data_IF_641577708173
#
_entry.id   IF_641577708173
#
_cell.length_a   1.000
_cell.length_b   1.000
_cell.length_c   1.000
_cell.angle_alpha   90.00
_cell.angle_beta   90.00
_cell.angle_gamma   90.00
#
_symmetry.space_group_name_H-M   'P 1'
#
loop_
_entity.id
_entity.type
_entity.pdbx_description
1 polymer ?
#
# COMPACT_ATOMS: atom_id res chain seq x y z
N UNK A 1 12.34 -31.37 -88.54
CA UNK A 1 11.58 -32.09 -87.10
C UNK A 1 12.16 -30.56 -86.46
N UNK A 2 10.37 -30.45 -85.89
CA UNK A 2 10.42 -29.35 -84.92
C UNK A 2 10.98 -29.48 -83.27
N UNK A 3 11.83 -28.68 -82.75
CA UNK A 3 11.29 -28.17 -81.32
C UNK A 3 11.75 -26.30 -81.61
N UNK A 4 11.14 -25.35 -81.97
CA UNK A 4 11.43 -24.37 -81.11
C UNK A 4 11.95 -23.62 -80.17
N UNK A 5 12.76 -22.94 -80.79
CA UNK A 5 13.43 -22.10 -79.04
C UNK A 5 12.23 -20.84 -79.09
N UNK A 6 12.16 -19.92 -78.29
CA UNK A 6 11.85 -18.79 -78.24
C UNK A 6 11.58 -18.39 -76.30
N UNK A 7 12.39 -17.39 -75.91
CA UNK A 7 12.72 -16.41 -75.64
C UNK A 7 11.66 -15.96 -74.68
N UNK A 8 12.65 -15.39 -73.54
CA UNK A 8 12.11 -14.60 -72.01
C UNK A 8 11.09 -13.53 -72.56
N UNK A 9 10.16 -13.54 -71.64
CA UNK A 9 9.51 -12.61 -71.28
C UNK A 9 9.80 -11.90 -69.82
N UNK A 10 10.40 -10.93 -69.74
CA UNK A 10 9.91 -10.54 -67.64
C UNK A 10 9.46 -9.65 -68.02
N UNK A 11 8.00 -10.03 -66.93
CA UNK A 11 6.92 -9.08 -67.04
C UNK A 11 7.34 -7.72 -65.98
N UNK A 12 7.48 -6.61 -66.05
CA UNK A 12 7.54 -5.61 -65.14
C UNK A 12 5.96 -5.18 -65.11
N UNK A 13 5.33 -5.06 -63.84
CA UNK A 13 4.31 -4.42 -62.86
C UNK A 13 4.56 -3.44 -62.13
N UNK A 14 4.61 -2.38 -62.89
CA UNK A 14 4.20 -1.31 -61.51
C UNK A 14 3.73 -1.60 -61.00
N UNK A 15 3.85 -1.61 -59.47
CA UNK A 15 2.79 -1.39 -58.01
C UNK A 15 3.16 0.36 -57.96
N UNK A 16 1.65 1.19 -58.11
CA UNK A 16 2.21 2.70 -57.47
C UNK A 16 1.82 2.43 -55.92
N UNK A 17 2.98 2.84 -55.22
CA UNK A 17 3.21 2.66 -53.75
C UNK A 17 2.43 3.93 -53.57
N UNK A 18 1.77 4.27 -53.12
CA UNK A 18 1.25 5.57 -52.59
C UNK A 18 1.54 5.75 -51.32
N UNK A 19 2.56 6.09 -50.85
CA UNK A 19 2.81 7.08 -49.45
C UNK A 19 1.95 7.99 -49.17
N UNK A 20 0.56 7.67 -48.28
CA UNK A 20 -0.06 8.24 -47.68
C UNK A 20 1.22 8.38 -46.26
N UNK A 21 1.84 9.23 -46.08
CA UNK A 21 2.07 10.16 -44.86
C UNK A 21 1.28 10.52 -44.33
N UNK A 22 0.24 9.20 -43.40
CA UNK A 22 -0.38 10.40 -42.58
C UNK A 22 0.67 10.74 -41.45
N UNK A 23 0.64 12.24 -41.08
CA UNK A 23 1.14 12.99 -40.24
C UNK A 23 0.03 12.91 -39.72
N UNK A 24 0.08 11.73 -38.54
CA UNK A 24 -1.03 11.69 -37.66
C UNK A 24 -0.49 13.02 -36.70
N UNK A 25 -1.36 14.28 -36.61
CA UNK A 25 -1.35 15.11 -35.89
C UNK A 25 -1.87 14.25 -34.52
N UNK A 26 -0.59 14.12 -34.03
CA UNK A 26 -1.06 13.74 -32.31
C UNK A 26 -1.17 15.00 -31.78
N UNK A 27 -2.58 15.09 -31.65
CA UNK A 27 -3.02 16.40 -30.60
C UNK A 27 -2.78 16.10 -29.57
N UNK A 28 -1.58 16.54 -28.84
CA UNK A 28 -1.07 16.83 -27.74
C UNK A 28 -2.59 16.73 -26.89
N UNK A 29 -3.12 15.96 -26.17
CA UNK A 29 -3.90 16.20 -25.42
C UNK A 29 -3.74 16.69 -23.95
N UNK A 30 -4.21 18.18 -24.16
CA UNK A 30 -3.77 19.23 -23.41
C UNK A 30 -4.52 19.76 -22.08
N UNK A 31 -5.70 18.35 -21.44
CA UNK A 31 -7.07 18.50 -20.98
C UNK A 31 -6.56 17.81 -19.57
N UNK A 32 -5.54 17.17 -19.12
CA UNK A 32 -5.45 16.35 -17.97
C UNK A 32 -5.50 17.45 -17.03
N UNK A 33 -5.99 17.40 -15.67
CA UNK A 33 -5.72 18.06 -14.30
C UNK A 33 -4.54 17.87 -14.18
N UNK A 34 -3.49 19.09 -13.83
CA UNK A 34 -2.29 19.32 -13.51
C UNK A 34 -1.94 18.42 -12.35
N UNK A 35 -1.53 17.54 -12.11
CA UNK A 35 -0.58 16.35 -11.40
C UNK A 35 -0.19 17.28 -9.85
N UNK A 36 -0.62 17.46 -8.88
CA UNK A 36 -0.60 18.18 -7.61
C UNK A 36 0.08 17.01 -6.45
N UNK A 37 1.15 17.65 -5.71
CA UNK A 37 1.65 16.92 -5.11
C UNK A 37 1.99 17.36 -3.49
N UNK A 38 2.13 16.84 -2.58
CA UNK A 38 2.20 17.34 -1.21
C UNK A 38 3.05 16.13 -0.54
N UNK A 39 4.24 16.92 -0.31
CA UNK A 39 5.59 16.53 0.51
C UNK A 39 5.43 16.85 2.02
N UNK A 40 4.93 15.53 2.90
CA UNK A 40 5.22 16.17 3.76
C UNK A 40 6.71 16.22 4.74
N UNK A 41 6.71 16.51 6.00
CA UNK A 41 7.69 16.99 6.93
C UNK A 41 8.68 16.04 7.30
N UNK A 42 8.93 14.86 6.70
CA UNK A 42 9.10 13.29 7.32
C UNK A 42 10.68 13.00 6.76
N UNK A 43 11.35 13.30 6.25
CA UNK A 43 12.70 13.64 5.88
C UNK A 43 13.55 12.69 6.63
N UNK A 44 13.49 11.86 6.95
CA UNK A 44 14.39 10.82 7.80
C UNK A 44 14.16 8.99 6.76
N UNK A 45 15.05 8.56 7.16
CA UNK A 45 14.72 7.17 6.99
C UNK A 45 13.40 6.03 8.06
N UNK A 46 12.53 5.44 7.42
CA UNK A 46 11.60 4.60 8.06
C UNK A 46 10.96 3.30 8.07
N UNK A 47 11.06 2.80 8.61
CA UNK A 47 10.58 1.38 8.72
C UNK A 47 8.49 1.45 8.82
N UNK A 48 7.94 2.48 9.13
CA UNK A 48 6.40 2.19 9.09
C UNK A 48 5.71 3.64 8.42
N UNK A 49 4.76 3.73 7.48
CA UNK A 49 4.56 5.20 7.22
C UNK A 49 3.44 4.76 6.81
N UNK A 50 2.14 6.03 7.58
CA UNK A 50 0.81 5.78 8.01
C UNK A 50 0.34 6.91 7.11
N UNK A 51 -1.15 7.46 6.66
CA UNK A 51 -1.65 8.89 6.39
C UNK A 51 -3.32 8.20 6.14
N UNK A 52 -4.01 9.16 6.35
CA UNK A 52 -5.18 9.27 6.53
C UNK A 52 -5.75 9.56 5.12
N UNK A 53 -6.56 9.28 4.23
CA UNK A 53 -7.07 9.78 3.11
C UNK A 53 -8.87 9.53 2.55
N UNK A 54 -8.94 10.79 2.49
CA UNK A 54 -10.62 11.06 2.21
C UNK A 54 -10.63 11.72 0.65
N UNK A 55 -11.52 11.03 -0.14
CA UNK A 55 -12.04 12.13 -1.24
C UNK A 55 -13.83 12.41 -0.94
N UNK A 56 -13.87 13.59 -0.74
CA UNK A 56 -14.92 13.96 -0.58
C UNK A 56 -16.09 13.86 -1.99
N UNK A 57 -17.03 13.71 -1.72
CA UNK A 57 -18.09 13.61 -3.13
C UNK A 57 -18.52 14.15 -4.13
N UNK A 58 -17.90 15.59 -3.68
CA UNK A 58 -17.73 16.67 -5.00
C UNK A 58 -16.57 16.44 -5.84
N UNK A 59 -15.19 15.85 -5.36
CA UNK A 59 -14.17 15.52 -5.21
C UNK A 59 -13.64 14.24 -5.84
N UNK A 60 -14.91 13.57 -6.63
CA UNK A 60 -14.32 12.30 -7.06
C UNK A 60 -14.70 12.56 -8.36
N UNK A 61 -13.48 12.31 -9.22
CA UNK A 61 -13.51 12.19 -10.89
C UNK A 61 -12.63 10.76 -11.43
N UNK A 62 -13.77 9.84 -12.37
CA UNK A 62 -13.05 8.73 -12.81
C UNK A 62 -11.60 8.59 -13.13
N UNK A 63 -10.95 7.87 -13.60
CA UNK A 63 -9.57 8.10 -14.00
C UNK A 63 -8.64 8.80 -12.88
N UNK A 64 -8.48 8.91 -11.92
CA UNK A 64 -8.18 9.52 -10.43
C UNK A 64 -7.79 8.67 -9.69
N UNK A 65 -6.34 9.04 -9.52
CA UNK A 65 -5.33 8.17 -8.99
C UNK A 65 -4.99 9.30 -7.78
N UNK A 66 -5.60 9.06 -6.42
CA UNK A 66 -5.31 9.70 -5.16
C UNK A 66 -4.44 9.18 -4.06
N UNK A 67 -3.05 9.14 -4.58
CA UNK A 67 -1.68 8.53 -3.68
C UNK A 67 -1.81 9.02 -2.38
N UNK A 68 -1.86 8.41 -1.24
CA UNK A 68 -1.61 8.89 -0.14
C UNK A 68 -0.19 8.58 0.58
N UNK A 69 0.57 7.26 0.31
CA UNK A 69 1.94 7.07 0.64
C UNK A 69 2.71 7.08 -0.74
N UNK A 70 3.59 7.86 -1.16
CA UNK A 70 4.73 7.46 -2.06
C UNK A 70 5.79 7.88 -0.74
N UNK A 71 7.02 6.57 -1.64
CA UNK A 71 8.22 6.73 -0.97
C UNK A 71 9.20 6.70 -1.61
N UNK A 72 10.30 6.93 -1.15
CA UNK A 72 11.87 6.50 -1.91
C UNK A 72 12.20 5.35 -1.29
N UNK A 73 13.86 5.37 -2.44
CA UNK A 73 15.37 3.98 -1.43
C UNK A 73 15.04 3.01 -2.76
N UNK A 74 15.53 2.20 -2.20
CA UNK A 74 15.80 0.69 -2.95
C UNK A 74 14.91 0.09 -3.29
N UNK A 75 13.65 0.46 -2.68
CA UNK A 75 12.22 -0.40 -3.52
C UNK A 75 11.36 0.72 -3.12
N UNK A 76 11.42 2.47 -4.31
CA UNK A 76 10.80 2.99 -3.90
C UNK A 76 9.41 2.59 -4.90
N UNK A 77 7.98 3.14 -3.93
CA UNK A 77 6.60 2.53 -4.09
C UNK A 77 5.74 3.60 -3.97
N UNK A 78 4.34 3.47 -3.66
CA UNK A 78 3.23 4.29 -3.96
C UNK A 78 2.22 3.22 -3.27
N UNK A 79 1.53 3.66 -2.54
CA UNK A 79 0.33 3.04 -2.01
C UNK A 79 -1.03 4.29 -2.16
N UNK A 80 -2.29 3.78 -2.20
CA UNK A 80 -3.88 4.75 -2.46
C UNK A 80 -4.53 4.22 -2.46
N UNK A 81 -5.14 4.93 -3.23
CA UNK A 81 -7.07 5.08 -3.85
C UNK A 81 -7.31 5.02 -5.43
N UNK A 82 -8.26 4.31 -6.11
CA UNK A 82 -8.01 5.07 -7.41
C UNK A 82 -9.62 5.27 -7.80
N UNK A 83 -10.31 5.80 -8.49
CA UNK A 83 -11.80 5.90 -9.12
C UNK A 83 -11.26 5.30 -10.54
N UNK A 84 -11.20 4.23 -10.41
CA UNK A 84 -11.14 3.33 -11.69
C UNK A 84 -12.35 2.81 -12.44
N UNK A 85 -12.29 2.87 -13.88
CA UNK A 85 -13.59 2.61 -14.33
C UNK A 85 -14.35 1.52 -14.14
N UNK A 86 -12.98 0.78 -13.45
CA UNK A 86 -13.81 -0.71 -12.96
C UNK A 86 -14.49 -0.96 -11.68
N UNK A 87 -14.22 0.60 -10.62
CA UNK A 87 -14.67 0.84 -9.65
C UNK A 87 -13.94 1.15 -8.96
N UNK A 88 -14.03 1.43 -7.51
CA UNK A 88 -13.05 1.87 -6.44
C UNK A 88 -12.18 1.05 -6.06
N UNK A 89 -10.45 1.46 -6.02
CA UNK A 89 -9.39 0.56 -6.09
C UNK A 89 -8.79 1.33 -4.83
N UNK A 90 -8.20 -0.06 -3.79
CA UNK A 90 -7.00 0.13 -3.42
C UNK A 90 -5.46 -0.01 -3.97
N UNK A 91 -5.21 0.50 -3.96
CA UNK A 91 -3.13 0.14 -4.97
C UNK A 91 -2.25 0.17 -3.97
N UNK A 92 -0.94 -0.60 -4.19
CA UNK A 92 0.27 -0.50 -3.60
C UNK A 92 1.08 -1.15 -4.42
N UNK A 93 2.37 -0.75 -5.17
CA UNK A 93 3.60 -0.73 -5.78
C UNK A 93 4.95 -0.42 -5.65
N UNK A 94 5.55 -1.54 -5.71
CA UNK A 94 6.99 -1.54 -5.52
C UNK A 94 7.72 -1.22 -7.01
N UNK A 95 8.64 -0.07 -7.29
CA UNK A 95 9.29 -0.39 -8.50
C UNK A 95 10.33 -1.32 -8.61
N UNK A 96 10.68 -2.30 -9.23
CA UNK A 96 12.22 -2.97 -9.67
C UNK A 96 13.41 -1.87 -9.34
N UNK A 97 14.02 -1.97 -8.87
CA UNK A 97 15.05 -1.44 -8.73
C UNK A 97 16.38 -2.10 -8.87
N UNK A 98 17.86 -1.47 -9.56
CA UNK A 98 18.94 -2.14 -9.87
C UNK A 98 19.26 -2.99 -8.97
N UNK A 99 19.28 -2.59 -7.87
CA UNK A 99 19.96 -3.22 -6.40
C UNK A 99 19.30 -4.66 -5.91
N UNK A 100 17.91 -4.88 -6.96
CA UNK A 100 17.32 -6.64 -6.46
C UNK A 100 18.06 -7.44 -7.52
N UNK A 101 18.75 -8.39 -6.65
CA UNK A 101 19.06 -9.55 -6.54
C UNK A 101 17.85 -10.36 -7.59
N UNK A 102 16.71 -10.29 -7.15
CA UNK A 102 15.69 -11.03 -7.81
C UNK A 102 14.05 -10.64 -8.31
N UNK A 103 13.73 -10.54 -8.93
CA UNK A 103 12.14 -9.73 -9.26
C UNK A 103 10.98 -9.84 -7.83
N UNK A 104 10.70 -8.53 -7.77
CA UNK A 104 9.83 -8.87 -6.56
C UNK A 104 8.45 -9.62 -6.59
N UNK A 105 8.18 -10.41 -5.34
CA UNK A 105 7.07 -11.44 -5.38
C UNK A 105 6.12 -10.94 -4.56
N UNK A 106 4.92 -11.30 -4.39
CA UNK A 106 4.00 -11.35 -3.10
C UNK A 106 3.97 -13.11 -2.62
N UNK A 107 4.66 -12.78 -1.28
CA UNK A 107 4.72 -13.55 -0.08
C UNK A 107 3.19 -13.97 0.17
N UNK A 108 2.63 -13.01 0.19
CA UNK A 108 1.02 -12.88 0.71
C UNK A 108 -0.10 -12.44 -0.25
N UNK A 109 -1.09 -12.66 -0.65
CA UNK A 109 -2.19 -12.15 -0.44
C UNK A 109 -3.69 -12.00 -0.04
N UNK A 110 -4.11 -11.04 0.61
CA UNK A 110 -4.98 -10.46 1.23
C UNK A 110 -6.13 -11.58 0.37
N UNK A 111 -7.63 -11.13 1.31
CA UNK A 111 -8.75 -11.87 0.40
C UNK A 111 -9.19 -10.76 -1.25
N UNK A 112 -9.32 -11.84 -1.82
CA UNK A 112 -9.75 -11.16 -3.29
C UNK A 112 -8.62 -9.92 -3.80
N UNK A 113 -7.09 -9.75 -3.41
CA UNK A 113 -6.41 -8.92 -3.59
C UNK A 113 -5.39 -9.67 -4.31
N UNK A 114 -5.36 -9.21 -5.89
CA UNK A 114 -4.59 -9.41 -6.96
C UNK A 114 -3.50 -8.59 -7.03
N UNK A 115 -2.63 -9.58 -7.90
CA UNK A 115 -1.11 -8.53 -7.85
C UNK A 115 -0.35 -9.05 -9.69
N UNK A 116 -0.11 -8.27 -10.01
CA UNK A 116 0.39 -8.01 -11.70
C UNK A 116 1.17 -7.19 -11.73
N UNK A 117 2.17 -7.44 -12.59
CA UNK A 117 3.51 -6.61 -12.89
C UNK A 117 3.13 -5.46 -13.77
N UNK A 118 3.77 -3.96 -13.66
CA UNK A 118 3.82 -3.26 -14.76
C UNK A 118 4.72 -2.68 -15.19
N UNK A 119 4.42 -1.53 -16.54
CA UNK A 119 5.44 -1.20 -17.16
C UNK A 119 5.16 0.58 -17.35
N UNK A 120 5.72 1.12 -18.28
CA UNK A 120 5.36 1.98 -19.26
C UNK A 120 6.32 2.91 -18.44
N UNK A 121 6.17 3.25 -17.00
CA UNK A 121 7.23 4.04 -15.96
C UNK A 121 8.04 3.86 -15.37
N UNK A 122 8.95 2.77 -16.12
CA UNK A 122 9.72 1.67 -14.98
C UNK A 122 8.75 0.51 -14.92
N UNK A 123 9.39 -0.44 -14.61
CA UNK A 123 8.70 -2.03 -14.30
C UNK A 123 9.01 -2.09 -12.16
N UNK A 124 7.64 -3.25 -12.31
CA UNK A 124 7.82 -3.30 -10.81
C UNK A 124 6.68 -3.92 -11.17
N UNK A 125 6.46 -4.60 -8.91
CA UNK A 125 4.77 -5.46 -8.69
C UNK A 125 4.33 -4.65 -8.34
N UNK A 126 2.97 -4.31 -8.29
CA UNK A 126 1.16 -3.81 -7.84
C UNK A 126 0.41 -4.98 -7.52
N UNK A 127 -0.13 -4.42 -6.39
CA UNK A 127 -1.19 -5.21 -6.08
C UNK A 127 -2.64 -4.30 -5.63
N UNK A 128 -3.23 -4.72 -6.24
CA UNK A 128 -4.69 -4.15 -6.43
C UNK A 128 -6.40 -4.75 -5.58
N UNK A 129 -6.93 -4.15 -5.06
CA UNK A 129 -8.83 -4.46 -4.20
C UNK A 129 -10.10 -3.87 -4.86
N UNK A 130 -10.10 -4.49 -5.70
CA UNK A 130 -11.63 -3.93 -6.39
C UNK A 130 -12.52 -4.06 -5.06
N UNK A 131 -12.60 -5.65 -5.05
CA UNK A 131 -13.73 -5.99 -3.81
C UNK A 131 -13.73 -4.99 -2.36
N UNK A 132 -12.52 -5.04 -1.48
CA UNK A 132 -12.57 -4.09 -0.33
C UNK A 132 -13.34 -3.10 -0.76
N UNK A 133 -13.10 -1.73 -2.15
CA UNK A 133 -13.31 -0.74 -2.20
C UNK A 133 -13.35 0.77 -1.57
N UNK A 134 -13.71 1.60 -2.23
CA UNK A 134 -13.92 2.48 -1.15
C UNK A 134 -15.21 3.43 -1.20
N UNK A 135 -15.31 4.56 -0.76
CA UNK A 135 -16.78 4.74 -0.61
C UNK A 135 -16.45 6.73 -0.42
N UNK A 136 -16.80 7.94 -1.43
CA UNK A 136 -16.61 9.52 -0.86
C UNK A 136 -16.79 9.44 0.64
N UNK A 137 -16.54 10.60 0.94
CA UNK A 137 -17.33 10.87 2.10
C UNK A 137 -16.36 10.19 3.50
N UNK A 138 -15.58 8.77 3.11
CA UNK A 138 -15.14 8.23 4.25
C UNK A 138 -13.71 8.50 4.44
N UNK A 139 -13.18 8.40 5.64
CA UNK A 139 -11.94 8.58 5.98
C UNK A 139 -11.10 6.75 6.05
N UNK A 140 -10.14 6.75 5.25
CA UNK A 140 -9.36 5.67 5.16
C UNK A 140 -8.03 5.67 5.67
N UNK A 141 -7.64 4.65 7.02
CA UNK A 141 -6.25 4.60 7.37
C UNK A 141 -5.59 3.70 6.38
N UNK A 142 -4.00 4.39 5.82
CA UNK A 142 -3.42 3.38 4.59
C UNK A 142 -2.12 3.40 5.79
N UNK A 143 -1.57 1.97 5.97
CA UNK A 143 -0.52 1.87 6.86
C UNK A 143 0.53 0.61 5.99
N UNK A 144 2.02 1.11 5.50
CA UNK A 144 2.81 0.08 5.13
C UNK A 144 3.95 -0.15 5.94
N UNK A 145 4.18 -1.00 6.18
CA UNK A 145 5.46 -1.48 6.89
C UNK A 145 7.02 -2.28 6.22
N UNK A 146 8.12 -1.84 6.15
CA UNK A 146 9.22 -2.24 5.75
C UNK A 146 9.68 -3.23 6.51
N UNK A 147 10.42 -4.75 6.88
CA UNK A 147 10.94 -5.19 7.62
C UNK A 147 11.94 -5.72 7.05
N UNK A 148 13.31 -6.19 7.20
CA UNK A 148 14.48 -7.43 6.71
C UNK A 148 13.89 -8.17 7.03
N UNK A 149 14.22 -9.19 6.02
CA UNK A 149 14.27 -10.86 6.24
C UNK A 149 15.35 -11.56 5.19
N UNK A 150 16.49 -11.48 6.31
CA UNK A 150 17.99 -12.25 5.82
C UNK A 150 18.90 -11.26 4.50
N UNK A 151 18.61 -11.43 3.30
CA UNK A 151 19.11 -10.05 2.23
C UNK A 151 17.88 -10.12 1.44
N UNK A 152 16.86 -9.90 2.18
CA UNK A 152 15.72 -9.15 1.32
C UNK A 152 15.35 -8.39 2.51
N UNK A 153 13.89 -7.78 2.11
CA UNK A 153 13.18 -6.55 2.56
C UNK A 153 11.54 -7.01 2.29
N UNK A 154 10.61 -7.67 3.06
CA UNK A 154 9.53 -7.43 3.41
C UNK A 154 8.75 -6.18 3.18
N UNK A 155 7.63 -6.12 2.65
CA UNK A 155 6.62 -4.99 2.77
C UNK A 155 5.68 -5.38 2.68
N UNK A 156 4.78 -5.07 3.87
CA UNK A 156 3.19 -5.04 3.96
C UNK A 156 2.47 -4.06 3.85
N UNK A 157 1.74 -3.96 3.25
CA UNK A 157 0.11 -3.23 2.80
C UNK A 157 -1.08 -3.37 4.04
N UNK A 158 -1.48 -2.51 4.64
CA UNK A 158 -3.04 -2.86 5.37
C UNK A 158 -3.76 -1.38 5.16
N UNK A 159 -4.80 -1.84 5.28
CA UNK A 159 -5.89 -0.79 4.95
C UNK A 159 -6.82 -0.79 6.27
N UNK A 160 -7.55 0.02 6.99
CA UNK A 160 -8.53 0.55 7.44
C UNK A 160 -9.60 1.29 6.90
N UNK A 161 -10.64 0.75 7.55
CA UNK A 161 -12.12 1.70 6.71
C UNK A 161 -12.33 2.38 7.73
N UNK A 162 -12.64 3.52 7.94
CA UNK A 162 -13.25 4.75 9.03
C UNK A 162 -14.78 4.07 8.84
N UNK A 163 -15.95 3.64 8.03
CA UNK A 163 -17.22 3.73 8.08
C UNK A 163 -17.53 2.20 9.01
N UNK A 164 -16.54 1.19 9.15
CA UNK A 164 -16.60 -0.13 9.71
C UNK A 164 -15.59 -0.08 10.58
N UNK A 165 -14.55 0.22 10.83
CA UNK A 165 -13.50 0.55 11.45
C UNK A 165 -12.62 -0.88 11.22
N UNK A 166 -12.82 -1.98 10.55
CA UNK A 166 -11.92 -2.54 10.01
C UNK A 166 -10.52 -2.53 9.78
N UNK A 167 -9.68 -3.47 10.08
CA UNK A 167 -8.61 -3.35 9.32
C UNK A 167 -8.30 -4.40 8.09
N UNK A 168 -7.79 -4.59 6.75
CA UNK A 168 -7.72 -5.12 6.40
C UNK A 168 -5.81 -5.38 6.01
N UNK A 169 -5.31 -6.94 5.92
CA UNK A 169 -3.74 -7.30 5.41
C UNK A 169 -3.98 -7.38 4.10
N UNK A 170 -3.70 -6.03 2.93
CA UNK A 170 -3.75 -6.76 1.45
C UNK A 170 -2.30 -7.44 0.56
N UNK A 171 -1.26 -7.38 1.53
CA UNK A 171 -0.72 -8.09 0.56
C UNK A 171 0.64 -7.89 1.19
N UNK A 172 1.40 -8.61 1.16
CA UNK A 172 3.19 -8.60 1.69
C UNK A 172 3.75 -8.85 0.39
N UNK A 173 4.91 -8.07 -0.05
CA UNK A 173 5.79 -8.29 -1.06
C UNK A 173 7.42 -8.53 -0.62
N UNK A 174 7.60 -9.30 -1.34
CA UNK A 174 9.05 -9.75 -1.04
C UNK A 174 9.91 -9.09 -2.07
N UNK A 175 11.00 -7.89 -1.48
CA UNK A 175 11.99 -7.44 -2.35
C UNK A 175 13.46 -7.92 -1.71
N UNK A 176 14.08 -8.68 -3.02
CA UNK A 176 15.14 -8.62 -2.72
C UNK A 176 16.44 -7.68 -2.92
N UNK A 177 16.06 -7.06 -1.91
CA UNK A 177 17.26 -6.23 -1.37
C UNK A 177 16.85 -5.87 0.21
N UNK A 178 18.09 -6.20 0.91
CA UNK A 178 18.62 -6.25 2.18
C UNK A 178 18.14 -4.49 2.81
N UNK A 179 17.72 -4.45 4.01
CA UNK A 179 17.35 -3.28 4.40
C UNK A 179 16.74 -1.72 3.61
N UNK A 180 15.59 -2.39 2.69
CA UNK A 180 15.13 -1.29 1.47
C UNK A 180 14.00 -0.68 2.60
N UNK A 181 14.46 0.39 3.51
CA UNK A 181 13.68 0.56 4.19
C UNK A 181 12.82 2.63 3.29
N UNK A 182 11.74 3.12 4.11
CA UNK A 182 11.36 4.22 3.48
C UNK A 182 12.04 5.14 3.69
N UNK A 183 13.17 5.81 2.26
CA UNK A 183 13.77 7.17 2.53
C UNK A 183 13.09 7.97 1.85
N UNK A 184 13.67 9.29 2.55
CA UNK A 184 13.05 10.12 2.48
C UNK A 184 11.57 10.96 2.63
N UNK A 185 11.07 12.14 2.47
CA UNK A 185 10.15 12.63 3.05
C UNK A 185 8.85 11.82 1.92
N UNK A 186 7.65 11.35 2.76
CA UNK A 186 6.63 10.76 2.25
C UNK A 186 5.92 11.72 1.33
N UNK A 187 5.74 11.48 0.07
CA UNK A 187 4.57 12.50 -0.72
C UNK A 187 3.43 11.80 -0.95
N UNK A 188 2.28 12.21 -1.08
CA UNK A 188 0.60 12.29 -1.69
C UNK A 188 0.82 12.76 -2.73
N UNK A 189 0.29 12.21 -3.85
CA UNK A 189 0.15 12.48 -4.78
C UNK A 189 -1.38 12.72 -5.98
N UNK A 190 -2.18 13.49 -6.32
CA UNK A 190 -3.46 13.48 -7.22
C UNK A 190 -2.85 13.49 -8.85
N UNK A 191 -3.39 12.44 -9.61
CA UNK A 191 -3.29 12.42 -11.14
C UNK A 191 -4.75 11.87 -11.98
N UNK A 192 -4.76 12.68 -12.93
CA UNK A 192 -5.39 12.31 -14.25
C UNK A 192 -5.26 11.17 -15.29
N UNK A 193 -5.35 10.81 -15.19
CA UNK A 193 -4.46 9.53 -16.34
C UNK A 193 -5.40 9.69 -17.60
N UNK A 194 -6.17 10.09 -17.49
CA UNK A 194 -6.84 9.70 -19.14
C UNK A 194 -7.42 11.59 -19.63
N UNK A 195 -6.91 12.71 -19.25
CA UNK A 195 -7.26 14.05 -19.72
C UNK A 195 -9.01 14.46 -19.29
N UNK A 196 -9.17 14.17 -18.27
CA UNK A 196 -10.28 14.40 -17.87
C UNK A 196 -10.20 15.91 -16.86
N UNK A 197 -9.55 16.78 -17.08
CA UNK A 197 -9.21 17.89 -16.48
C UNK A 197 -10.53 18.55 -16.02
N UNK A 198 -11.47 19.04 -17.15
CA UNK A 198 -12.29 19.47 -16.85
C UNK A 198 -13.72 19.29 -15.27
N UNK A 199 -13.13 18.38 -14.86
CA UNK A 199 -13.34 17.61 -13.58
C UNK A 199 -12.89 17.85 -12.13
N UNK A 200 -13.00 18.40 -11.81
CA UNK A 200 -12.54 18.36 -10.11
C UNK A 200 -11.92 17.05 -9.62
N UNK A 201 -11.31 16.80 -9.35
CA UNK A 201 -10.44 15.83 -8.10
C UNK A 201 -9.98 16.45 -6.95
N UNK A 202 -10.33 15.82 -5.95
CA UNK A 202 -9.92 16.33 -4.61
C UNK A 202 -9.51 15.27 -3.85
N UNK A 203 -8.56 15.18 -3.06
CA UNK A 203 -7.97 14.32 -1.79
C UNK A 203 -7.74 15.30 -0.35
N UNK A 204 -8.39 14.52 0.28
CA UNK A 204 -8.02 15.07 1.86
C UNK A 204 -7.29 14.29 2.46
N UNK A 205 -6.29 14.70 3.01
CA UNK A 205 -5.26 13.89 4.05
C UNK A 205 -4.73 14.60 5.33
N UNK A 206 -4.83 13.29 6.64
CA UNK A 206 -4.63 13.78 7.91
C UNK A 206 -3.83 12.11 8.47
N UNK A 207 -3.78 12.65 9.94
CA UNK A 207 -3.45 11.74 10.26
C UNK A 207 -1.52 10.63 10.21
N UNK A 208 -1.05 11.72 9.30
CA UNK A 208 0.12 11.10 9.19
C UNK A 208 1.31 10.90 10.00
N UNK A 209 1.82 9.76 10.12
CA UNK A 209 3.10 9.53 11.09
C UNK A 209 4.51 8.73 10.12
N UNK A 210 5.40 8.62 10.20
CA UNK A 210 6.39 7.72 9.92
C UNK A 210 7.21 7.35 11.09
N UNK A 211 7.67 5.88 11.22
CA UNK A 211 8.33 5.65 12.61
C UNK A 211 10.05 5.65 11.39
N UNK A 212 10.70 5.92 12.72
CA UNK A 212 12.03 5.75 12.00
C UNK A 212 12.58 4.31 12.48
N UNK A 213 13.73 4.43 12.29
CA UNK A 213 14.38 2.74 12.38
C UNK A 213 14.97 2.69 14.09
N UNK A 214 15.06 3.70 14.82
CA UNK A 214 15.29 3.90 16.16
C UNK A 214 13.56 3.68 17.26
N UNK A 215 12.63 3.69 16.85
CA UNK A 215 11.49 3.50 16.99
C UNK A 215 10.63 4.66 17.37
N UNK A 216 11.42 5.81 17.40
CA UNK A 216 10.73 6.79 17.35
C UNK A 216 9.39 7.50 16.31
N UNK A 217 8.31 7.88 16.88
CA UNK A 217 7.58 8.67 15.74
C UNK A 217 7.13 9.66 15.53
N UNK A 218 7.14 10.07 14.64
CA UNK A 218 7.14 11.47 14.04
C UNK A 218 5.78 11.72 13.09
N UNK A 219 4.96 12.59 13.99
CA UNK A 219 3.75 13.04 13.14
C UNK A 219 3.74 14.52 11.85
N UNK A 220 3.03 13.51 10.98
CA UNK A 220 2.90 14.61 10.13
C UNK A 220 2.47 16.75 10.27
N UNK A 221 3.36 17.32 10.67
CA UNK A 221 3.20 18.75 11.12
C UNK A 221 2.60 19.54 10.10
N UNK A 222 3.20 19.28 8.91
CA UNK A 222 3.03 20.31 7.83
C UNK A 222 4.30 19.66 6.27
N UNK A 223 3.80 20.33 5.41
CA UNK A 223 4.65 19.94 4.19
C UNK A 223 4.51 20.66 3.33
N UNK A 224 4.99 20.63 2.05
CA UNK A 224 4.81 21.47 0.74
C UNK A 224 4.36 21.46 -0.20
N UNK A 225 3.01 21.71 -0.59
CA UNK A 225 2.30 21.84 -1.94
C UNK A 225 2.99 22.11 -2.92
N UNK A 226 2.42 21.49 -4.47
CA UNK A 226 2.88 21.36 -5.58
C UNK A 226 2.29 21.45 -6.36
N UNK A 227 2.21 21.93 -7.51
CA UNK A 227 1.71 21.52 -9.00
C UNK A 227 2.81 21.51 -10.24
N UNK A 228 2.74 20.13 -10.79
CA UNK A 228 3.68 19.74 -11.54
C UNK A 228 3.98 20.50 -12.82
N UNK A 229 5.05 21.59 -12.72
CA UNK A 229 5.30 22.73 -13.24
C UNK A 229 5.39 22.52 -14.59
N UNK A 230 5.91 21.09 -15.21
CA UNK A 230 6.37 21.04 -16.50
C UNK A 230 5.15 20.65 -17.33
N UNK A 231 3.91 20.20 -16.47
CA UNK A 231 2.40 19.65 -17.15
C UNK A 231 2.13 21.47 -17.57
N UNK A 232 2.36 22.18 -17.03
CA UNK A 232 1.57 23.87 -17.17
C UNK A 232 1.89 24.65 -18.21
N UNK A 233 3.17 24.37 -19.23
CA UNK A 233 3.75 24.54 -20.30
C UNK A 233 2.52 24.39 -21.99
N UNK A 234 2.68 25.42 -22.73
CA UNK A 234 2.30 25.53 -24.29
C UNK A 234 2.42 23.76 -24.07
N UNK A 235 1.83 23.24 -25.19
CA UNK A 235 2.11 21.88 -25.52
C UNK A 235 2.26 20.43 -24.92
N UNK A 236 2.19 20.78 -23.25
CA UNK A 236 1.99 19.92 -22.24
C UNK A 236 0.68 19.57 -21.67
N UNK A 237 0.63 18.15 -20.84
CA UNK A 237 -0.75 17.71 -21.12
C UNK A 237 -1.90 18.51 -20.32
N UNK A 238 -0.96 19.48 -19.52
CA UNK A 238 -1.91 19.90 -18.57
C UNK A 238 -2.64 21.67 -18.94
N UNK A 239 -1.69 22.00 -20.15
CA UNK A 239 -1.69 23.41 -19.94
C UNK A 239 -3.28 24.52 -20.18
N UNK A 240 -4.11 23.38 -20.92
CA UNK A 240 -5.87 24.03 -21.23
C UNK A 240 -6.38 24.40 -19.18
N UNK A 241 -6.27 23.69 -18.26
CA UNK A 241 -5.74 23.15 -17.08
C UNK A 241 -4.64 24.23 -16.27
N UNK A 242 -4.20 25.06 -16.54
CA UNK A 242 -2.89 25.08 -15.86
C UNK A 242 -2.74 26.12 -14.73
N UNK A 243 -4.01 26.59 -14.86
CA UNK A 243 -4.62 27.76 -13.60
C UNK A 243 -5.95 26.43 -12.70
N UNK A 244 -6.09 25.45 -12.94
CA UNK A 244 -7.10 24.89 -12.01
C UNK A 244 -6.99 23.66 -11.44
N UNK A 245 -5.67 24.62 -9.93
CA UNK A 245 -5.40 23.41 -9.42
C UNK A 245 -5.56 24.17 -7.36
N UNK A 246 -5.79 24.03 -6.49
CA UNK A 246 -5.54 24.17 -5.44
C UNK A 246 -5.09 23.15 -4.41
N UNK A 247 -4.39 23.67 -3.32
CA UNK A 247 -3.96 23.40 -1.69
C UNK A 247 -4.01 23.96 -0.85
N UNK A 248 -4.10 23.37 0.29
CA UNK A 248 -4.16 23.91 1.65
C UNK A 248 -4.36 23.16 2.77
N UNK A 249 -4.66 23.98 3.57
CA UNK A 249 -5.34 22.99 5.34
C UNK A 249 -6.68 24.14 5.39
N UNK A 250 -7.62 22.57 4.97
CA UNK A 250 -9.12 23.12 5.78
C UNK A 250 -9.32 22.21 6.70
N UNK A 251 -10.69 22.54 7.39
CA UNK A 251 -11.15 21.95 8.54
C UNK A 251 -12.57 21.14 8.33
N UNK A 252 -13.40 20.54 9.03
CA UNK A 252 -14.59 20.28 9.52
C UNK A 252 -14.16 19.63 10.80
N UNK A 253 -15.70 18.96 11.34
CA UNK A 253 -15.78 18.43 12.83
C UNK A 253 -14.62 17.72 13.21
N UNK A 254 -14.20 16.94 12.34
CA UNK A 254 -13.29 16.04 13.21
C UNK A 254 -11.71 17.04 13.46
N UNK A 255 -11.55 17.76 12.81
CA UNK A 255 -10.65 18.54 13.12
C UNK A 255 -10.06 19.50 11.54
N UNK A 256 -8.41 19.20 11.46
CA UNK A 256 -8.05 20.28 10.11
C UNK A 256 -7.26 18.37 9.42
N UNK A 257 -7.37 19.56 8.32
CA UNK A 257 -6.62 18.18 7.38
C UNK A 257 -6.13 19.13 6.42
N UNK A 258 -4.95 18.45 5.29
CA UNK A 258 -4.40 18.57 4.70
C UNK A 258 -5.49 18.75 2.91
N UNK A 259 -5.50 19.41 1.85
CA UNK A 259 -6.40 19.45 0.73
C UNK A 259 -5.78 19.75 -0.57
N UNK A 260 -5.62 18.68 -1.32
CA UNK A 260 -5.36 18.99 -2.52
C UNK A 260 -6.30 18.79 -4.07
N UNK A 261 -6.96 19.75 -4.51
CA UNK A 261 -7.43 20.00 -5.83
C UNK A 261 -6.78 19.61 -6.58
N UNK A 262 -7.57 18.72 -8.36
CA UNK A 262 -6.65 18.88 -9.17
C UNK A 262 -7.80 19.20 -10.17
N UNK A 263 -7.51 20.01 -11.65
CA UNK A 263 -9.01 20.06 -12.41
C UNK A 263 -10.04 21.07 -11.81
N UNK A 264 -11.06 20.42 -12.89
CA UNK A 264 -11.99 21.40 -12.84
C UNK A 264 -12.74 22.88 -13.29
N UNK A 265 -13.41 23.47 -14.14
CA UNK A 265 -13.23 24.80 -14.78
C UNK A 265 -13.39 25.81 -14.15
N UNK A 266 -13.68 25.80 -12.37
CA UNK A 266 -14.10 26.67 -11.38
C UNK A 266 -13.01 26.68 -10.69
N UNK A 267 -12.33 25.68 -10.58
CA UNK A 267 -11.02 25.97 -9.63
C UNK A 267 -10.09 26.85 -9.19
N UNK A 268 -9.73 27.23 -8.74
CA UNK A 268 -8.52 28.43 -8.75
C UNK A 268 -7.91 28.41 -7.68
N UNK A 269 -6.49 29.23 -7.74
CA UNK A 269 -5.63 28.64 -7.06
C UNK A 269 -5.59 29.40 -5.60
N UNK A 270 -5.81 29.59 -4.12
CA UNK A 270 -5.71 30.19 -2.71
C UNK A 270 -4.43 30.60 -2.21
N UNK A 271 -3.29 29.58 -3.01
CA UNK A 271 -2.19 29.56 -2.59
C UNK A 271 -1.06 29.49 -3.79
N UNK A 272 -0.20 30.55 -3.04
CA UNK A 272 0.89 29.89 -4.47
C UNK A 272 1.38 28.71 -4.35
N UNK A 273 2.17 28.58 -6.03
CA UNK A 273 2.83 27.01 -6.30
C UNK A 273 4.13 27.19 -6.31
N UNK A 274 4.96 26.19 -5.65
CA UNK A 274 5.05 25.90 -4.41
C UNK A 274 4.20 26.90 -2.57
N UNK A 275 3.79 26.25 -2.03
CA UNK A 275 3.47 26.58 -1.31
C UNK A 275 3.58 25.73 0.46
N UNK A 276 3.43 26.64 1.27
CA UNK A 276 3.89 25.46 2.62
C UNK A 276 2.88 25.62 3.47
N UNK A 277 2.36 24.21 4.24
CA UNK A 277 1.03 24.20 4.85
C UNK A 277 1.66 23.51 6.11
N UNK A 278 0.81 23.89 7.43
CA UNK A 278 1.25 23.07 8.32
C UNK A 278 -0.15 23.23 9.06
N UNK A 279 -0.20 22.09 9.68
CA UNK A 279 -1.31 21.34 11.14
C UNK A 279 -0.49 21.06 12.33
N UNK A 280 -1.09 21.94 13.19
CA UNK A 280 0.01 21.68 14.90
C UNK A 280 -0.50 20.45 15.34
N UNK A 281 0.69 19.90 15.44
CA UNK A 281 0.60 18.05 16.22
C UNK A 281 1.36 18.38 17.81
N UNK A 282 0.53 17.70 18.56
CA UNK A 282 0.99 17.17 19.88
C UNK A 282 0.97 15.80 20.29
N UNK A 283 0.55 14.79 19.61
CA UNK A 283 0.26 13.20 19.80
C UNK A 283 2.10 13.22 19.44
N UNK A 284 2.47 11.67 20.41
CA UNK A 284 3.90 10.92 20.26
C UNK A 284 4.00 9.91 19.59
N UNK A 285 2.45 9.57 19.67
CA UNK A 285 2.31 8.24 18.31
C UNK A 285 1.18 7.72 17.71
N UNK A 286 0.82 6.87 17.11
CA UNK A 286 -0.59 6.83 16.70
C UNK A 286 -1.57 6.28 17.27
N UNK A 287 -2.60 6.70 17.69
CA UNK A 287 -3.89 6.69 18.17
C UNK A 287 -4.71 5.34 17.92
N UNK A 288 -4.21 4.47 17.61
CA UNK A 288 -5.13 3.05 17.34
C UNK A 288 -5.43 1.98 18.64
N UNK A 289 -6.56 1.60 18.68
CA UNK A 289 -6.65 0.58 19.77
C UNK A 289 -5.86 -1.01 19.62
N UNK A 290 -4.35 -0.60 20.27
CA UNK A 290 -3.80 -2.05 20.53
C UNK A 290 -4.65 -3.47 19.74
N UNK A 291 -3.73 -4.55 19.16
CA UNK A 291 -4.37 -5.82 18.75
C UNK A 291 -4.68 -6.51 20.32
N UNK A 292 -6.23 -6.80 19.79
CA UNK A 292 -7.38 -7.84 20.58
C UNK A 292 -6.99 -9.12 20.16
N UNK A 293 -6.82 -9.89 21.08
CA UNK A 293 -6.67 -11.84 20.17
C UNK A 293 -7.82 -11.95 21.40
N UNK A 294 -8.90 -12.37 20.56
CA UNK A 294 -10.33 -13.05 20.83
C UNK A 294 -10.01 -14.37 21.69
N UNK A 295 -9.60 -14.99 21.32
CA UNK A 295 -9.50 -16.77 21.38
C UNK A 295 -8.16 -17.71 20.69
N UNK A 296 -7.86 -18.62 21.43
CA UNK A 296 -6.86 -19.27 20.68
C UNK A 296 -7.12 -20.90 21.28
N UNK A 297 -6.64 -22.14 20.44
CA UNK A 297 -7.44 -22.90 20.87
C UNK A 297 -6.47 -24.24 20.50
N UNK A 298 -6.05 -25.12 20.91
CA UNK A 298 -4.96 -26.48 20.47
C UNK A 298 -5.88 -27.53 19.91
N UNK A 299 -5.62 -28.00 18.88
CA UNK A 299 -6.30 -28.80 18.14
C UNK A 299 -5.14 -29.92 18.06
N UNK A 300 -5.46 -31.19 17.41
CA UNK A 300 -4.73 -32.28 17.15
C UNK A 300 -4.75 -32.60 15.78
N UNK A 301 -4.02 -32.03 14.88
CA UNK A 301 -3.83 -32.56 14.06
C UNK A 301 -3.22 -33.35 12.78
N UNK A 302 -3.53 -33.59 11.74
CA UNK A 302 -3.04 -35.02 10.86
C UNK A 302 -1.64 -35.18 11.54
N UNK A 303 -1.15 -36.87 11.74
CA UNK A 303 0.27 -36.84 11.74
C UNK A 303 0.42 -36.81 13.56
N UNK A 304 -0.12 -36.63 14.19
CA UNK A 304 -0.19 -36.24 15.49
C UNK A 304 0.56 -35.03 15.83
N UNK A 305 0.59 -34.06 15.10
CA UNK A 305 0.70 -32.68 15.04
C UNK A 305 0.19 -31.88 16.04
N UNK A 306 0.65 -31.06 16.91
CA UNK A 306 -0.48 -29.89 17.65
C UNK A 306 -0.36 -28.82 17.06
N UNK A 307 -1.68 -28.23 16.94
CA UNK A 307 -1.98 -27.06 15.85
C UNK A 307 -2.68 -25.89 17.21
N UNK A 308 -1.65 -24.95 17.09
CA UNK A 308 -2.50 -23.72 17.66
C UNK A 308 -2.98 -23.09 16.40
N UNK A 309 -4.11 -22.48 16.98
CA UNK A 309 -5.32 -21.33 16.16
C UNK A 309 -5.82 -20.54 17.23
N UNK A 310 -6.03 -19.22 16.17
CA UNK A 310 -6.09 -17.88 17.12
C UNK A 310 -7.58 -17.16 16.19
N UNK A 311 -8.04 -15.95 17.03
CA UNK A 311 -8.93 -15.35 16.50
C UNK A 311 -8.30 -13.54 16.78
N UNK A 312 -8.36 -13.01 16.07
CA UNK A 312 -7.98 -11.36 16.51
C UNK A 312 -9.25 -10.60 16.30
N UNK A 313 -9.33 -9.67 17.03
CA UNK A 313 -10.17 -8.61 16.94
C UNK A 313 -10.20 -7.38 15.49
N UNK A 314 -10.97 -7.44 14.48
CA UNK A 314 -10.37 -6.84 12.91
C UNK A 314 -10.57 -5.16 13.46
N UNK A 315 -10.99 -5.24 14.40
CA UNK A 315 -11.14 -3.09 14.70
C UNK A 315 -10.12 -3.10 15.64
N UNK A 316 -9.18 -3.74 15.91
CA UNK A 316 -8.24 -3.38 16.56
C UNK A 316 -6.71 -3.38 16.03
N UNK A 317 -6.03 -3.09 16.01
CA UNK A 317 -4.23 -2.91 15.11
C UNK A 317 -4.00 -4.33 14.92
N UNK A 318 -3.94 -4.81 13.09
CA UNK A 318 -3.88 -5.66 12.66
C UNK A 318 -2.42 -6.45 12.97
N UNK A 319 -2.16 -8.06 13.62
CA UNK A 319 -1.25 -8.92 13.67
C UNK A 319 -0.39 -8.37 12.77
N UNK A 320 1.22 -8.62 13.15
CA UNK A 320 2.36 -8.12 12.43
C UNK A 320 3.20 -9.47 12.92
N UNK A 321 3.47 -9.90 14.07
CA UNK A 321 4.35 -11.15 14.72
C UNK A 321 3.62 -12.23 15.82
N UNK A 322 4.10 -13.10 16.00
CA UNK A 322 3.54 -14.04 17.40
C UNK A 322 4.69 -14.38 17.84
N UNK A 323 4.60 -14.78 18.81
CA UNK A 323 5.44 -15.75 20.09
C UNK A 323 4.22 -16.61 20.76
N UNK A 324 5.01 -18.14 21.45
CA UNK A 324 4.04 -18.97 21.46
C UNK A 324 5.45 -19.48 22.39
N UNK A 325 4.86 -19.90 23.85
CA UNK A 325 6.21 -20.48 24.52
C UNK A 325 4.82 -21.61 25.33
N UNK A 326 5.47 -23.28 25.13
CA UNK A 326 4.77 -23.96 26.29
C UNK A 326 5.40 -24.38 27.55
N UNK A 327 4.84 -24.06 28.52
CA UNK A 327 5.21 -24.25 30.17
C UNK A 327 4.96 -25.73 30.43
N UNK A 328 4.97 -26.21 31.53
CA UNK A 328 5.26 -26.84 32.69
C UNK A 328 3.41 -26.65 33.90
N UNK A 329 3.58 -25.38 34.15
CA UNK A 329 2.83 -24.87 35.00
C UNK A 329 1.54 -23.82 34.27
N UNK A 330 0.70 -23.78 34.55
CA UNK A 330 -0.39 -22.86 34.97
C UNK A 330 0.01 -21.27 34.66
N UNK A 331 0.97 -20.99 35.20
CA UNK A 331 1.34 -19.85 36.00
C UNK A 331 1.84 -19.38 34.11
N UNK A 332 2.41 -19.96 33.59
CA UNK A 332 3.07 -20.03 32.29
C UNK A 332 4.46 -18.47 32.31
N UNK A 333 4.93 -19.31 33.65
CA UNK A 333 6.13 -18.35 34.09
C UNK A 333 7.44 -19.22 34.56
N UNK A 334 8.23 -18.83 34.28
CA UNK A 334 9.98 -19.44 34.06
C UNK A 334 10.26 -19.78 32.77
N UNK A 335 10.99 -20.94 33.15
CA UNK A 335 11.96 -21.32 31.25
C UNK A 335 10.53 -22.05 30.54
N UNK A 336 10.94 -21.74 29.50
CA UNK A 336 9.80 -21.74 28.71
C UNK A 336 10.16 -23.48 27.71
N UNK A 337 9.25 -24.66 28.00
CA UNK A 337 9.85 -26.26 27.61
C UNK A 337 10.17 -25.88 25.51
N UNK A 338 9.32 -25.05 24.92
CA UNK A 338 9.56 -24.29 23.99
C UNK A 338 9.15 -22.95 23.81
N UNK A 339 10.18 -22.47 22.49
CA UNK A 339 9.52 -20.87 22.15
C UNK A 339 9.31 -21.44 20.43
N UNK A 340 8.43 -20.63 20.24
CA UNK A 340 8.37 -20.86 18.39
C UNK A 340 7.78 -18.74 18.07
N UNK A 341 8.47 -18.14 17.89
CA UNK A 341 8.72 -16.73 17.55
C UNK A 341 8.76 -16.31 16.21
N UNK A 342 7.60 -15.95 14.95
CA UNK A 342 7.59 -15.87 14.23
C UNK A 342 7.31 -13.97 13.70
N UNK A 343 7.56 -13.73 12.24
CA UNK A 343 6.83 -12.63 11.81
C UNK A 343 6.46 -12.82 10.56
N UNK A 344 4.91 -12.83 10.91
CA UNK A 344 3.92 -13.70 9.64
C UNK A 344 2.71 -12.99 10.17
N UNK A 345 2.45 -11.81 9.35
CA UNK A 345 1.03 -10.76 9.68
C UNK A 345 -0.02 -11.50 9.41
N UNK A 346 0.15 -12.51 8.32
CA UNK A 346 -0.84 -13.41 7.90
C UNK A 346 -2.12 -14.58 8.82
N UNK A 347 -0.77 -15.12 9.77
CA UNK A 347 -0.95 -16.19 9.98
C UNK A 347 -2.09 -16.00 10.86
N UNK A 348 -2.78 -17.38 11.32
CA UNK A 348 -3.85 -17.41 12.04
C UNK A 348 -3.38 -18.76 12.47
N UNK A 349 -2.81 -19.51 13.14
CA UNK A 349 -2.15 -20.56 13.21
C UNK A 349 -0.93 -21.12 12.95
N UNK A 350 -0.34 -21.54 13.86
CA UNK A 350 1.33 -22.28 13.92
C UNK A 350 1.21 -24.05 14.59
N UNK A 351 1.53 -24.99 13.98
CA UNK A 351 2.87 -26.22 14.51
C UNK A 351 3.27 -26.27 15.60
N UNK A 352 2.72 -26.82 16.43
CA UNK A 352 4.01 -26.19 17.75
C UNK A 352 4.98 -27.24 17.24
N UNK A 353 6.14 -27.60 18.26
CA UNK A 353 7.21 -28.22 17.85
C UNK A 353 7.30 -29.12 19.50
N UNK A 354 6.03 -29.52 19.44
CA UNK A 354 6.09 -30.83 20.18
C UNK A 354 5.21 -31.71 19.95
N UNK A 355 5.81 -33.11 19.85
CA UNK A 355 4.86 -34.15 19.52
C UNK A 355 4.09 -34.94 20.75
N UNK A 356 2.89 -35.44 20.62
CA UNK A 356 2.60 -36.43 21.52
C UNK A 356 3.80 -38.12 21.44
N UNK A 357 3.52 -38.52 22.88
CA UNK A 357 2.57 -38.19 24.00
C UNK A 357 3.34 -37.84 24.63
N UNK A 358 2.65 -35.97 25.36
CA UNK A 358 2.93 -35.29 26.20
C UNK A 358 3.30 -36.03 27.81
N UNK A 359 3.09 -37.21 27.99
CA UNK A 359 3.23 -37.93 29.73
C UNK A 359 2.04 -37.56 30.11
N UNK A 360 2.03 -37.79 31.54
CA UNK A 360 1.37 -36.67 32.54
C UNK A 360 1.61 -35.58 32.47
N UNK A 361 2.68 -34.93 31.74
CA UNK A 361 3.06 -33.74 31.87
C UNK A 361 1.87 -32.88 31.20
N UNK A 362 1.14 -31.52 32.25
CA UNK A 362 0.62 -30.70 31.66
C UNK A 362 1.22 -29.80 31.34
N UNK A 363 0.99 -29.59 29.91
CA UNK A 363 1.61 -28.48 29.13
C UNK A 363 0.75 -27.46 29.03
N UNK A 364 1.47 -25.96 29.64
CA UNK A 364 0.21 -25.06 29.09
C UNK A 364 0.87 -23.80 27.71
N UNK A 365 0.40 -23.73 26.81
CA UNK A 365 0.59 -22.58 25.63
C UNK A 365 0.27 -21.74 26.16
N UNK A 366 1.11 -20.58 26.03
CA UNK A 366 0.76 -18.94 26.15
C UNK A 366 1.19 -18.49 24.59
N UNK A 367 0.22 -17.62 23.98
CA UNK A 367 0.08 -16.81 22.87
C UNK A 367 0.53 -15.51 23.24
N UNK A 368 0.52 -14.49 22.81
CA UNK A 368 1.25 -13.40 22.62
C UNK A 368 1.07 -13.32 20.94
N UNK A 369 0.52 -11.57 20.94
CA UNK A 369 0.69 -11.12 19.30
C UNK A 369 1.55 -9.79 19.63
N UNK A 370 2.19 -9.52 18.61
CA UNK A 370 2.92 -8.17 17.93
C UNK A 370 1.98 -7.82 17.08
N UNK A 371 1.48 -6.73 17.49
CA UNK A 371 1.01 -5.46 16.47
C UNK A 371 1.48 -4.84 15.25
N UNK A 372 1.19 -4.20 14.18
CA UNK A 372 1.87 -3.74 12.71
C UNK A 372 2.49 -2.85 13.56
N UNK A 373 2.51 -1.75 14.40
CA UNK A 373 3.07 -0.60 15.14
C UNK A 373 3.99 -1.34 16.46
N UNK A 374 3.78 -2.19 17.05
CA UNK A 374 4.64 -3.29 17.73
C UNK A 374 4.39 -3.20 19.25
N UNK A 375 3.10 -3.01 19.76
CA UNK A 375 2.05 -3.31 20.72
C UNK A 375 2.06 -4.70 21.12
N UNK A 376 2.10 -4.88 22.29
CA UNK A 376 2.18 -6.62 22.29
C UNK A 376 0.93 -6.74 23.07
N UNK A 377 0.22 -7.88 22.52
CA UNK A 377 -1.24 -8.14 23.24
C UNK A 377 -1.00 -8.59 24.81
N UNK A 378 -2.53 -8.69 25.43
CA UNK A 378 -2.19 -9.83 26.89
C UNK A 378 -2.08 -10.77 25.91
N UNK A 379 -1.73 -11.76 27.17
CA UNK A 379 -1.40 -12.93 26.77
C UNK A 379 -2.37 -14.05 26.84
N UNK A 380 -2.72 -15.22 26.01
CA UNK A 380 -3.82 -16.14 26.06
C UNK A 380 -3.22 -17.44 26.58
N UNK A 381 -3.37 -17.84 27.28
CA UNK A 381 -3.36 -19.06 27.90
C UNK A 381 -4.28 -20.48 27.47
N UNK A 382 -3.59 -21.14 26.97
CA UNK A 382 -4.58 -22.49 26.42
C UNK A 382 -3.88 -24.02 27.44
N UNK A 383 -4.71 -24.44 27.96
CA UNK A 383 -3.89 -26.17 28.73
C UNK A 383 -4.34 -26.98 27.05
N UNK A 384 -3.33 -27.67 27.23
CA UNK A 384 -3.08 -29.10 26.72
C UNK A 384 -3.44 -29.95 27.53
N UNK A 385 -4.69 -30.63 27.56
CA UNK A 385 -5.47 -31.94 28.04
C UNK A 385 -5.17 -33.51 26.95
N UNK A 386 -5.00 -34.28 27.87
CA UNK A 386 -4.87 -35.28 27.11
C UNK A 386 -6.13 -36.10 25.90
N UNK A 387 -7.44 -35.22 26.18
CA UNK A 387 -8.30 -35.51 26.31
C UNK A 387 -9.20 -35.26 25.24
N UNK A 388 -8.97 -35.43 23.80
CA UNK A 388 -8.78 -35.65 22.48
C UNK A 388 -8.90 -36.81 22.16
N UNK A 389 -9.82 -38.02 22.71
CA UNK A 389 -9.44 -39.02 21.95
C UNK A 389 -11.05 -39.18 21.34
#
# INVERSE_FOLDING_TARGET
MSVNSSVVFMVYRFIFSVCFTASAFVANAQDSAPSSHFVFDDNFDGDIVINEVRVPKLGEALYTYYEALGWRGRAAGYAGIQAHPRGHIYIFSIWDHKSHAAPIRAVHRGAKTLTQKFGGEGTGLKSWNFELGWETGHWYTLVSRAWPVGEHTFYGYWVRSGKTGRWTHLVTMDVAAKEAYFKGSTDAFIEDWLNTGSKPRTTNLRGGWKRKLDGQWHAFGGGRYSVNRWDLVPGKRSFNFKTNWDGGVASDEDGPFYFMTAGGRDTKPSAANPSQHSIKRTETKPGYAPINLKSAKVRLAKRGKLELTWETDPKTLPQFAYTITGHDNSSGEGEALFRLEQVEPHARSATLPVRPPLGQARVFVRLRIRDVLGHQSEAVKVKLTNEQK
#
